data_IF_169415968946
#
_entry.id   IF_169415968946
#
_cell.length_a   1.000
_cell.length_b   1.000
_cell.length_c   1.000
_cell.angle_alpha   90.00
_cell.angle_beta   90.00
_cell.angle_gamma   90.00
#
_symmetry.space_group_name_H-M   'P 1'
#
loop_
_entity.id
_entity.type
_entity.pdbx_description
1 polymer ?
#
# COMPACT_ATOMS: atom_id res chain seq x y z
N UNK A 1 18.40 3.43 7.52
CA UNK A 1 18.33 4.13 6.34
C UNK A 1 16.62 4.13 7.03
N UNK A 2 15.96 4.94 6.05
CA UNK A 2 14.06 4.59 6.76
C UNK A 2 13.67 3.33 5.69
N UNK A 3 13.01 2.48 6.14
CA UNK A 3 12.60 1.06 5.39
C UNK A 3 11.26 1.96 4.41
N UNK A 4 11.33 1.46 2.93
CA UNK A 4 10.09 1.81 1.95
C UNK A 4 9.51 0.80 2.21
N UNK A 5 8.06 1.26 2.04
CA UNK A 5 6.99 0.19 1.85
C UNK A 5 6.75 0.38 0.76
N UNK A 6 6.74 -0.38 -0.59
CA UNK A 6 5.84 -0.37 -1.94
C UNK A 6 4.56 -0.85 -1.65
N UNK A 7 3.33 -0.11 -2.11
CA UNK A 7 2.44 0.03 -2.66
C UNK A 7 1.88 -0.70 -3.88
N UNK A 8 1.65 -1.91 -3.97
CA UNK A 8 1.05 -2.38 -5.36
C UNK A 8 -0.37 -2.62 -5.56
N UNK A 9 -0.73 -1.92 -6.62
CA UNK A 9 -2.48 -1.96 -6.99
C UNK A 9 -2.40 -2.30 -8.33
N UNK A 10 -3.35 -3.53 -8.21
CA UNK A 10 -3.61 -4.13 -9.76
C UNK A 10 -5.16 -3.80 -9.28
N UNK A 11 -5.42 -2.95 -10.45
CA UNK A 11 -6.85 -2.60 -11.06
C UNK A 11 -7.47 -3.81 -11.84
N UNK A 12 -8.41 -4.38 -11.38
CA UNK A 12 -9.12 -5.82 -11.56
C UNK A 12 -10.56 -5.26 -12.95
N UNK A 13 -11.10 -3.79 -12.13
CA UNK A 13 -12.13 -3.56 -13.28
C UNK A 13 -11.75 -1.59 -13.53
N UNK A 14 -12.05 -1.33 -14.38
CA UNK A 14 -11.82 0.38 -14.59
C UNK A 14 -12.16 1.08 -13.58
N UNK A 15 -11.48 2.00 -12.77
CA UNK A 15 -11.98 2.75 -11.54
C UNK A 15 -11.12 4.26 -11.51
N UNK A 16 -12.43 5.24 -10.91
CA UNK A 16 -11.56 6.12 -10.61
C UNK A 16 -10.54 6.55 -10.26
N UNK A 17 -9.39 4.90 -9.49
CA UNK A 17 -8.45 4.95 -8.99
C UNK A 17 -8.06 5.68 -7.83
N UNK A 18 -6.93 6.41 -7.51
CA UNK A 18 -6.21 6.69 -6.06
C UNK A 18 -6.09 8.06 -6.84
N UNK A 19 -6.23 9.43 -5.44
CA UNK A 19 -5.55 10.49 -5.35
C UNK A 19 -4.39 10.09 -4.35
N UNK A 20 -2.96 11.23 -4.63
CA UNK A 20 -1.83 11.24 -3.88
C UNK A 20 -1.10 11.93 -4.09
N UNK A 21 -0.28 12.39 -3.67
CA UNK A 21 0.62 14.01 -3.33
C UNK A 21 2.08 13.32 -3.46
N UNK A 22 2.48 13.47 -4.95
CA UNK A 22 3.77 13.53 -4.89
C UNK A 22 4.77 14.08 -4.76
N UNK A 23 5.99 13.11 -3.75
CA UNK A 23 6.98 13.59 -2.75
C UNK A 23 6.49 13.37 -1.54
N UNK A 24 5.35 12.86 -0.80
CA UNK A 24 5.06 13.46 0.69
C UNK A 24 5.77 12.30 1.53
N UNK A 25 6.37 10.98 0.56
CA UNK A 25 6.83 9.98 1.57
C UNK A 25 7.80 10.78 2.54
N UNK A 26 8.84 12.35 1.79
CA UNK A 26 9.68 12.96 1.89
C UNK A 26 9.95 13.94 2.62
N UNK A 27 8.03 13.74 2.76
CA UNK A 27 8.24 15.87 3.49
C UNK A 27 6.80 16.04 4.19
N UNK A 28 7.26 16.62 5.33
CA UNK A 28 5.83 16.71 6.01
C UNK A 28 4.55 17.64 5.06
N UNK A 29 3.59 17.14 5.90
CA UNK A 29 1.96 17.70 5.52
C UNK A 29 1.99 19.45 5.35
N UNK A 30 1.76 20.47 4.57
CA UNK A 30 1.79 21.25 4.69
C UNK A 30 0.12 21.46 5.54
N UNK A 31 -0.02 22.78 5.96
CA UNK A 31 -1.05 22.98 6.83
C UNK A 31 -2.51 22.58 6.59
N UNK A 32 -2.75 23.04 4.93
CA UNK A 32 -3.76 22.16 4.62
C UNK A 32 -4.15 21.72 4.34
N UNK A 33 -2.56 20.34 4.41
CA UNK A 33 -2.57 18.60 4.18
C UNK A 33 -3.13 18.12 4.99
N UNK A 34 -2.59 18.60 6.16
CA UNK A 34 -2.41 18.33 7.77
C UNK A 34 -3.96 18.45 8.19
N UNK A 35 -4.94 19.28 7.86
CA UNK A 35 -6.02 19.64 8.19
C UNK A 35 -6.56 19.10 7.12
N UNK A 36 -6.88 19.13 6.23
CA UNK A 36 -7.65 17.79 5.14
C UNK A 36 -7.25 16.28 5.98
N UNK A 37 -5.99 16.15 5.92
CA UNK A 37 -5.99 14.47 6.39
C UNK A 37 -6.66 13.92 7.77
N UNK A 38 -6.75 15.32 8.81
CA UNK A 38 -7.26 15.17 9.81
C UNK A 38 -8.51 15.43 10.25
N UNK A 39 -9.17 15.73 9.31
CA UNK A 39 -10.79 16.41 9.56
C UNK A 39 -10.59 17.21 10.05
N UNK A 40 -9.74 18.45 10.56
CA UNK A 40 -9.88 19.42 11.64
C UNK A 40 -9.93 20.75 11.25
N UNK A 41 -10.31 21.78 11.81
CA UNK A 41 -10.03 23.57 11.51
C UNK A 41 -11.08 23.18 10.36
N UNK A 42 -12.50 23.01 9.98
CA UNK A 42 -13.49 23.11 9.47
C UNK A 42 -13.42 22.54 8.01
N UNK A 43 -11.74 21.14 7.89
CA UNK A 43 -12.03 20.70 6.54
C UNK A 43 -12.14 19.65 7.07
N UNK A 44 -12.45 18.62 5.84
CA UNK A 44 -13.18 17.14 5.58
C UNK A 44 -12.16 16.38 4.84
N UNK A 45 -11.86 14.77 5.26
CA UNK A 45 -10.60 14.33 4.41
C UNK A 45 -11.20 14.35 3.06
N UNK A 46 -12.12 14.58 2.47
CA UNK A 46 -12.85 14.38 1.27
C UNK A 46 -12.42 15.66 0.18
N UNK A 47 -12.15 16.95 1.35
CA UNK A 47 -11.77 18.12 0.59
C UNK A 47 -10.56 18.09 -0.34
N UNK A 48 -10.71 19.04 -1.87
CA UNK A 48 -9.66 18.56 -2.83
C UNK A 48 -7.90 18.88 -2.00
N UNK A 49 -7.29 18.57 -2.34
CA UNK A 49 -5.67 18.85 -2.52
C UNK A 49 -4.93 19.92 -3.57
N UNK A 50 -4.55 20.77 -3.54
CA UNK A 50 -4.01 21.68 -4.58
C UNK A 50 -2.68 20.53 -5.50
N UNK A 51 -1.80 20.15 -4.48
CA UNK A 51 -0.97 19.09 -4.89
C UNK A 51 -1.34 17.96 -5.20
N UNK A 52 -2.81 17.00 -4.79
CA UNK A 52 -3.21 16.25 -5.22
C UNK A 52 -3.30 15.67 -6.91
N UNK A 53 -3.04 14.53 -7.29
CA UNK A 53 -2.89 14.47 -8.15
C UNK A 53 -3.53 12.87 -8.54
N UNK A 54 -4.78 12.57 -9.56
CA UNK A 54 -5.61 11.33 -9.42
C UNK A 54 -4.96 10.92 -10.77
N UNK A 55 -5.08 9.46 -10.43
CA UNK A 55 -4.48 8.58 -11.29
C UNK A 55 -5.37 7.68 -11.69
N UNK A 56 -6.06 7.30 -12.66
CA UNK A 56 -7.28 6.52 -13.15
C UNK A 56 -6.49 5.36 -13.18
N UNK A 57 -7.08 4.02 -13.50
CA UNK A 57 -6.49 3.14 -13.90
C UNK A 57 -7.60 2.36 -14.55
N UNK A 58 -7.37 1.63 -15.59
CA UNK A 58 -8.22 0.74 -16.19
C UNK A 58 -7.73 -0.42 -15.65
N UNK A 59 -8.44 -1.91 -16.32
CA UNK A 59 -8.27 -3.20 -15.51
C UNK A 59 -6.89 -3.63 -16.27
N UNK A 60 -6.25 -4.07 -15.63
CA UNK A 60 -5.04 -4.71 -15.83
C UNK A 60 -3.68 -3.87 -15.38
N UNK A 61 -4.26 -1.99 -14.83
CA UNK A 61 -3.30 -1.51 -14.80
C UNK A 61 -2.75 -1.53 -13.14
N UNK A 62 -1.26 -2.03 -13.09
CA UNK A 62 -0.84 -1.81 -12.27
C UNK A 62 0.14 -0.29 -11.28
N UNK A 63 -1.03 0.07 -10.63
CA UNK A 63 0.00 1.58 -9.85
C UNK A 63 1.04 0.67 -8.75
N UNK A 64 2.12 1.43 -9.00
CA UNK A 64 3.17 1.12 -7.61
C UNK A 64 3.54 2.15 -7.38
N UNK A 65 3.42 2.50 -5.76
CA UNK A 65 3.73 3.62 -5.30
C UNK A 65 4.49 3.75 -3.70
N UNK A 66 5.38 4.89 -2.77
CA UNK A 66 5.58 4.44 -2.18
C UNK A 66 4.67 4.35 -0.63
N UNK A 67 4.11 3.68 0.40
CA UNK A 67 3.02 3.65 1.17
C UNK A 67 3.16 4.95 1.75
N UNK A 68 4.03 5.36 2.45
CA UNK A 68 3.94 6.30 3.20
C UNK A 68 3.56 7.27 2.42
N UNK A 69 3.46 7.58 1.00
CA UNK A 69 2.80 8.72 0.53
C UNK A 69 1.33 8.76 1.00
N UNK A 70 0.77 10.36 1.26
CA UNK A 70 -0.45 10.61 1.34
C UNK A 70 -1.28 10.56 -0.05
N UNK A 71 -2.26 9.45 0.34
CA UNK A 71 -2.80 8.88 -0.59
C UNK A 71 -4.39 8.26 -0.40
N UNK A 72 -5.65 8.73 -0.89
CA UNK A 72 -6.45 8.06 -0.66
C UNK A 72 -8.03 7.53 -2.09
N UNK A 73 -8.26 6.60 -1.95
CA UNK A 73 -8.97 5.95 -2.98
C UNK A 73 -10.30 6.83 -3.81
N UNK A 74 -10.46 7.32 -4.86
CA UNK A 74 -11.55 8.08 -5.50
C UNK A 74 -13.23 6.36 -5.58
N UNK A 75 -13.91 7.20 -5.11
CA UNK A 75 -15.19 6.21 -4.95
C UNK A 75 -15.84 7.01 -6.37
N UNK A 76 -16.39 5.50 -6.92
CA UNK A 76 -17.27 5.14 -8.17
C UNK A 76 -16.92 4.06 -8.89
N UNK A 77 -17.85 3.62 -9.96
CA UNK A 77 -17.79 2.56 -10.61
C UNK A 77 -18.32 1.43 -9.76
N UNK A 78 -17.43 0.26 -10.62
CA UNK A 78 -17.40 -1.30 -9.35
C UNK A 78 -16.23 -1.99 -8.93
N UNK A 79 -15.32 -1.02 -8.57
CA UNK A 79 -14.16 -0.82 -7.89
C UNK A 79 -13.46 -2.08 -7.23
N UNK A 80 -12.59 -2.90 -7.88
CA UNK A 80 -12.35 -4.06 -7.44
C UNK A 80 -11.35 -3.99 -8.24
N UNK A 81 -10.27 -4.51 -6.75
CA UNK A 81 -8.44 -4.03 -7.00
C UNK A 81 -7.91 -5.04 -6.09
N UNK A 82 -6.63 -5.39 -6.27
CA UNK A 82 -5.65 -6.25 -5.59
C UNK A 82 -4.76 -4.95 -5.30
N UNK A 83 -4.46 -5.15 -3.41
CA UNK A 83 -3.44 -4.32 -2.98
C UNK A 83 -2.75 -4.78 -2.43
N UNK A 84 -1.26 -5.29 -3.03
CA UNK A 84 0.46 -6.02 -2.12
C UNK A 84 1.12 -4.55 -1.37
N UNK A 85 1.80 -4.42 -0.25
CA UNK A 85 2.35 -3.59 0.25
C UNK A 85 3.44 -4.99 0.43
N UNK A 86 4.50 -4.69 -0.26
CA UNK A 86 6.01 -4.89 0.04
C UNK A 86 7.39 -4.45 0.41
N UNK A 87 7.54 -4.97 1.45
CA UNK A 87 8.95 -4.55 2.18
C UNK A 87 9.78 -5.74 2.80
N UNK A 88 10.78 -4.95 3.45
CA UNK A 88 11.64 -5.69 4.41
C UNK A 88 11.09 -6.83 5.61
N UNK A 89 11.85 -8.03 5.81
CA UNK A 89 11.24 -8.52 6.84
C UNK A 89 11.53 -8.06 8.23
N UNK A 90 10.52 -7.57 8.73
CA UNK A 90 10.09 -6.60 10.24
C UNK A 90 9.39 -7.40 11.07
N UNK A 91 9.91 -7.48 12.17
CA UNK A 91 9.48 -8.71 13.01
C UNK A 91 7.99 -7.25 14.03
N UNK A 92 7.91 -6.14 13.77
CA UNK A 92 6.99 -5.65 14.29
C UNK A 92 5.45 -5.94 13.19
N UNK A 93 5.91 -6.46 12.15
CA UNK A 93 5.18 -6.85 11.08
C UNK A 93 4.56 -7.82 11.21
N UNK A 94 5.54 -9.05 11.84
CA UNK A 94 5.27 -10.43 11.78
C UNK A 94 4.79 -10.64 12.88
N UNK A 95 4.77 -9.82 13.59
CA UNK A 95 3.26 -10.59 15.13
C UNK A 95 2.09 -10.35 14.87
N UNK A 96 1.88 -9.96 13.31
CA UNK A 96 0.42 -9.88 13.06
C UNK A 96 0.23 -10.63 11.69
N UNK A 97 1.40 -11.29 11.56
CA UNK A 97 1.52 -12.54 9.90
C UNK A 97 0.33 -14.05 10.79
N UNK A 98 -0.63 -14.28 9.81
CA UNK A 98 -1.28 -15.84 10.45
C UNK A 98 -0.19 -16.38 9.69
N UNK A 99 0.36 -17.63 10.13
CA UNK A 99 1.42 -18.71 9.57
C UNK A 99 0.51 -19.51 8.62
N UNK A 100 -0.68 -19.70 8.51
CA UNK A 100 -1.38 -20.43 8.29
C UNK A 100 -1.66 -20.09 6.54
N UNK A 101 -1.51 -18.62 6.34
CA UNK A 101 -1.95 -17.86 5.12
C UNK A 101 -0.78 -18.24 4.41
N UNK A 102 0.70 -18.13 5.43
CA UNK A 102 1.95 -18.50 4.15
C UNK A 102 2.07 -19.67 3.40
N UNK A 103 2.01 -19.40 2.13
CA UNK A 103 2.54 -20.88 1.47
C UNK A 103 3.74 -21.68 1.71
N UNK A 104 3.03 -22.87 2.01
CA UNK A 104 3.33 -24.47 2.17
C UNK A 104 5.17 -24.82 1.81
N UNK A 105 5.54 -25.84 1.39
CA UNK A 105 6.83 -25.90 0.89
C UNK A 105 6.25 -26.27 -0.63
N UNK A 106 5.52 -26.99 -0.65
CA UNK A 106 4.97 -27.39 -1.97
C UNK A 106 4.33 -26.16 -2.64
N UNK A 107 3.69 -25.45 -2.36
CA UNK A 107 3.39 -23.88 -3.03
C UNK A 107 4.98 -23.27 -3.42
N UNK A 108 5.34 -22.83 -2.36
CA UNK A 108 7.04 -22.46 -2.77
C UNK A 108 7.64 -22.28 -3.46
N UNK A 109 7.61 -24.12 -3.53
CA UNK A 109 8.56 -25.14 -4.95
C UNK A 109 8.07 -24.71 -6.76
N UNK A 110 6.45 -24.28 -6.46
CA UNK A 110 5.86 -23.62 -7.68
C UNK A 110 6.20 -22.16 -8.01
N UNK A 111 6.13 -21.40 -7.33
CA UNK A 111 6.71 -19.70 -7.40
C UNK A 111 7.89 -19.59 -7.68
N UNK A 112 7.52 -18.94 -8.68
CA UNK A 112 9.27 -18.08 -9.94
C UNK A 112 9.99 -17.72 -9.12
N UNK A 113 9.53 -16.78 -7.94
CA UNK A 113 9.94 -15.69 -6.91
C UNK A 113 9.75 -16.11 -5.60
N UNK A 114 10.01 -17.11 -4.85
CA UNK A 114 9.34 -17.42 -4.02
C UNK A 114 10.05 -16.70 -2.21
N UNK A 115 11.19 -16.17 -2.81
CA UNK A 115 12.42 -15.66 -1.52
C UNK A 115 11.77 -14.51 -0.86
N UNK A 116 10.45 -13.58 -1.09
CA UNK A 116 9.80 -13.07 -0.15
C UNK A 116 9.14 -13.62 1.12
N UNK A 117 8.23 -14.70 0.33
CA UNK A 117 7.73 -15.34 1.63
C UNK A 117 8.87 -16.58 1.87
N UNK A 118 9.25 -17.14 1.41
CA UNK A 118 10.76 -17.93 2.64
C UNK A 118 11.17 -16.33 3.81
N UNK A 119 11.24 -15.60 2.91
CA UNK A 119 11.96 -15.06 4.41
C UNK A 119 11.20 -14.56 5.58
N UNK A 120 9.94 -14.19 4.99
CA UNK A 120 8.70 -14.23 5.91
C UNK A 120 8.78 -15.28 7.09
N UNK A 121 8.51 -16.62 6.00
CA UNK A 121 8.31 -18.11 6.55
C UNK A 121 9.61 -18.47 8.10
N UNK A 122 10.89 -18.14 7.79
CA UNK A 122 12.05 -18.33 8.31
C UNK A 122 12.20 -17.40 9.64
N UNK A 123 11.85 -16.82 9.15
CA UNK A 123 11.74 -15.44 10.42
C UNK A 123 10.39 -15.49 11.41
N UNK A 124 9.83 -16.45 11.37
CA UNK A 124 8.59 -16.83 12.07
C UNK A 124 9.40 -17.83 12.90
N UNK A 125 9.55 -18.71 12.36
CA UNK A 125 10.20 -19.79 12.96
C UNK A 125 11.39 -19.14 14.15
N UNK A 126 11.57 -18.17 13.98
CA UNK A 126 12.72 -17.89 14.98
C UNK A 126 12.59 -16.85 16.04
N UNK A 127 11.01 -16.68 16.09
CA UNK A 127 10.60 -15.91 17.09
C UNK A 127 10.33 -17.07 18.02
N UNK A 128 10.87 -16.90 19.16
CA UNK A 128 10.49 -17.80 20.77
C UNK A 128 9.01 -17.89 20.90
#
# INVERSE_FOLDING_TARGET
GSTRVLHYRLALYDEPGIELIPGSHNQWDSPEELDVRLGRNGREAYHDLPRGQRVPLNAGDLLIFDASMMHRGLYGNNRFALDALFCEVRQDLLQHVDANCLPGEVILSEIDYPAPFAASRNALRQTP
#
